data_IF_941450014425
#
_entry.id   IF_941450014425
#
_cell.length_a   1.000
_cell.length_b   1.000
_cell.length_c   1.000
_cell.angle_alpha   90.00
_cell.angle_beta   90.00
_cell.angle_gamma   90.00
#
_symmetry.space_group_name_H-M   'P 1'
#
loop_
_entity.id
_entity.type
_entity.pdbx_description
1 polymer ?
#
# COMPACT_ATOMS: atom_id res chain seq x y z
N UNK A 1 29.86 5.11 2.36
CA UNK A 1 29.32 4.96 3.11
C UNK A 1 28.68 3.85 2.68
N UNK A 2 28.46 2.54 2.66
CA UNK A 2 27.46 1.77 2.86
C UNK A 2 25.92 2.20 3.97
N UNK A 3 25.02 2.15 2.73
CA UNK A 3 23.69 2.43 3.66
C UNK A 3 23.09 1.08 4.06
N UNK A 4 23.18 1.28 5.22
CA UNK A 4 22.21 0.02 6.19
C UNK A 4 20.54 -0.02 6.17
N UNK A 5 20.04 -0.76 5.57
CA UNK A 5 18.64 -0.85 4.98
C UNK A 5 17.81 -1.74 6.11
N UNK A 6 16.99 -1.17 7.24
CA UNK A 6 16.32 -2.40 7.48
C UNK A 6 14.64 -2.90 6.77
N UNK A 7 14.34 -3.96 6.91
CA UNK A 7 12.66 -3.80 6.10
C UNK A 7 11.67 -4.50 7.31
N UNK A 8 10.82 -4.02 7.19
CA UNK A 8 9.84 -5.02 8.66
C UNK A 8 8.70 -5.06 7.67
N UNK A 9 8.51 -6.38 7.83
CA UNK A 9 7.60 -7.04 6.85
C UNK A 9 6.69 -8.67 7.05
N UNK A 10 6.01 -8.76 6.58
CA UNK A 10 5.40 -10.35 7.14
C UNK A 10 6.62 -11.25 7.11
N UNK A 11 6.59 -12.71 7.31
CA UNK A 11 7.43 -13.52 7.26
C UNK A 11 7.88 -13.73 5.90
N UNK A 12 9.47 -13.60 5.36
CA UNK A 12 9.56 -13.91 4.07
C UNK A 12 9.94 -14.77 3.61
N UNK A 13 9.71 -15.69 4.35
CA UNK A 13 9.63 -17.20 4.02
C UNK A 13 8.16 -17.43 3.49
N UNK A 14 7.38 -17.27 3.61
CA UNK A 14 5.46 -17.18 3.32
C UNK A 14 5.30 -16.01 1.94
N UNK A 15 6.63 -15.37 1.92
CA UNK A 15 5.92 -14.80 0.18
C UNK A 15 5.98 -15.19 -1.08
N UNK A 16 5.26 -14.86 -1.84
CA UNK A 16 5.26 -15.33 -3.52
C UNK A 16 6.53 -14.78 -4.49
N UNK A 17 7.70 -15.62 -4.34
CA UNK A 17 8.79 -14.55 -5.11
C UNK A 17 8.43 -14.11 -6.55
N UNK A 18 7.41 -14.75 -7.60
CA UNK A 18 7.45 -14.06 -8.73
C UNK A 18 6.53 -12.72 -8.46
N UNK A 19 5.79 -12.57 -7.38
CA UNK A 19 4.97 -11.06 -7.27
C UNK A 19 5.31 -10.62 -6.29
N UNK A 20 6.06 -10.65 -5.14
CA UNK A 20 6.28 -9.86 -4.17
C UNK A 20 7.53 -8.67 -4.35
N UNK A 21 6.46 -7.44 -4.38
CA UNK A 21 7.36 -6.04 -3.95
C UNK A 21 8.50 -6.12 -3.21
N UNK A 22 8.09 -6.49 -1.91
CA UNK A 22 9.16 -6.27 -0.93
C UNK A 22 10.90 -7.37 -1.71
N UNK A 23 10.75 -8.16 -2.01
CA UNK A 23 11.85 -8.77 -2.63
C UNK A 23 12.54 -7.85 -3.77
N UNK A 24 11.49 -7.62 -4.48
CA UNK A 24 12.45 -6.25 -5.68
C UNK A 24 12.96 -5.57 -5.14
N UNK A 25 12.49 -4.65 -4.40
CA UNK A 25 13.38 -3.84 -3.34
C UNK A 25 14.38 -4.11 -2.91
N UNK A 26 14.39 -5.37 -1.75
CA UNK A 26 15.37 -5.86 -1.55
C UNK A 26 16.53 -6.37 -2.25
N UNK A 27 16.34 -6.92 -3.87
CA UNK A 27 17.55 -6.91 -4.66
C UNK A 27 17.96 -6.30 -5.05
N UNK A 28 17.11 -5.06 -5.31
CA UNK A 28 17.93 -3.52 -5.81
C UNK A 28 18.32 -2.83 -4.80
N UNK A 29 18.35 -3.06 -3.66
CA UNK A 29 18.94 -2.42 -2.32
C UNK A 29 20.60 -3.42 -2.61
N UNK A 30 20.43 -5.05 -2.53
CA UNK A 30 21.45 -5.55 -2.88
C UNK A 30 22.14 -5.17 -3.55
N UNK A 31 21.44 -5.26 -5.19
CA UNK A 31 22.50 -5.02 -6.40
C UNK A 31 23.90 -3.65 -6.36
N UNK A 32 22.83 -3.07 -5.12
CA UNK A 32 24.13 -1.18 -4.93
C UNK A 32 25.06 -0.91 -3.72
N UNK A 33 25.05 -2.97 -3.27
CA UNK A 33 25.57 -3.01 -1.96
C UNK A 33 25.35 -2.34 -0.66
N UNK A 34 23.81 -2.38 -0.56
CA UNK A 34 23.47 -2.15 0.41
C UNK A 34 23.61 -3.11 1.73
N UNK A 35 23.80 -2.76 3.43
CA UNK A 35 23.22 -4.16 4.35
C UNK A 35 21.70 -4.27 4.60
N UNK A 36 21.52 -5.38 4.34
CA UNK A 36 20.09 -5.65 4.62
C UNK A 36 19.74 -6.19 6.25
N UNK A 37 18.68 -5.62 6.43
CA UNK A 37 18.16 -6.18 7.91
C UNK A 37 16.77 -6.91 7.85
N UNK A 38 16.39 -7.28 8.27
CA UNK A 38 15.18 -8.13 8.20
C UNK A 38 15.08 -8.13 9.84
N UNK A 39 13.47 -7.47 9.91
CA UNK A 39 12.41 -7.39 10.96
C UNK A 39 10.46 -8.19 10.33
N UNK A 40 10.42 -9.03 11.97
CA UNK A 40 8.82 -9.05 11.55
C UNK A 40 8.46 -7.78 12.19
N UNK A 41 7.13 -7.29 12.37
CA UNK A 41 6.68 -6.67 13.10
C UNK A 41 6.49 -6.80 14.98
N UNK A 42 7.12 -8.02 15.61
CA UNK A 42 6.95 -8.82 17.01
C UNK A 42 8.32 -8.05 17.37
N UNK A 43 9.34 -8.17 16.24
CA UNK A 43 10.66 -7.88 16.62
C UNK A 43 10.44 -6.07 16.86
N UNK A 44 10.09 -5.17 16.84
CA UNK A 44 9.70 -4.22 16.98
C UNK A 44 9.48 -3.72 18.64
N UNK A 45 10.23 -3.06 19.24
CA UNK A 45 9.77 -2.66 20.72
C UNK A 45 10.56 -1.31 21.28
N UNK A 46 9.97 -0.52 22.40
CA UNK A 46 10.58 0.44 22.47
C UNK A 46 11.27 0.35 23.83
N UNK A 47 12.20 0.61 24.30
CA UNK A 47 13.01 0.26 25.31
C UNK A 47 13.90 2.02 25.94
N UNK A 48 12.58 2.30 26.50
CA UNK A 48 13.36 3.36 27.29
C UNK A 48 12.77 5.22 26.70
N UNK A 49 11.91 4.57 25.66
CA UNK A 49 11.99 5.24 24.50
C UNK A 49 12.47 5.48 23.64
N UNK A 50 13.84 4.67 23.47
CA UNK A 50 14.09 4.24 22.14
C UNK A 50 14.09 3.33 21.28
N UNK A 51 13.73 3.37 19.86
CA UNK A 51 13.30 2.49 19.37
C UNK A 51 14.40 0.96 19.28
N UNK A 52 13.92 0.21 19.42
CA UNK A 52 14.91 -1.00 18.93
C UNK A 52 14.33 -2.21 18.01
N UNK A 53 14.96 -2.96 17.53
CA UNK A 53 14.87 -4.23 17.05
C UNK A 53 15.87 -5.69 17.23
N UNK A 54 15.18 -6.94 17.16
CA UNK A 54 15.93 -8.18 17.30
C UNK A 54 15.92 -8.29 15.77
N UNK A 55 16.82 -7.54 15.42
CA UNK A 55 17.01 -7.77 13.84
C UNK A 55 18.28 -8.85 13.45
N UNK A 56 18.11 -9.64 12.14
CA UNK A 56 18.72 -10.39 11.28
C UNK A 56 19.39 -9.99 9.82
N UNK A 57 20.53 -10.07 10.16
CA UNK A 57 21.78 -9.99 8.99
C UNK A 57 20.54 -10.66 8.07
N UNK A 58 20.22 -9.90 7.16
CA UNK A 58 19.68 -10.24 5.65
C UNK A 58 20.45 -10.40 4.73
N UNK A 59 20.56 -11.44 3.36
CA UNK A 59 20.88 -11.44 2.16
C UNK A 59 19.82 -12.32 1.30
N UNK A 60 19.62 -11.56 -0.04
CA UNK A 60 18.42 -12.12 -0.34
C UNK A 60 19.27 -12.01 -2.20
N UNK A 61 18.22 -13.57 -2.56
CA UNK A 61 18.61 -14.09 -3.86
C UNK A 61 17.66 -14.11 -5.10
N UNK A 62 18.22 -13.78 -6.39
CA UNK A 62 17.09 -14.05 -7.66
C UNK A 62 16.77 -15.52 -8.01
N UNK A 63 17.24 -16.31 -7.11
CA UNK A 63 16.54 -17.82 -6.93
C UNK A 63 15.12 -18.18 -6.47
N UNK A 64 13.88 -18.92 -6.97
CA UNK A 64 12.97 -19.08 -6.93
C UNK A 64 12.77 -20.49 -5.54
N UNK A 65 13.94 -21.09 -5.48
CA UNK A 65 14.14 -22.34 -3.99
C UNK A 65 15.18 -21.82 -3.40
N UNK A 66 15.43 -20.36 -3.25
CA UNK A 66 16.17 -20.24 -2.33
C UNK A 66 16.27 -18.81 -2.37
N UNK A 67 15.10 -18.09 -1.92
CA UNK A 67 15.32 -16.41 -2.15
C UNK A 67 15.91 -15.67 -1.02
N UNK A 68 16.17 -16.17 0.16
CA UNK A 68 16.77 -15.33 1.28
C UNK A 68 17.56 -16.10 2.23
N UNK A 69 18.40 -15.86 3.17
CA UNK A 69 19.46 -16.31 3.97
C UNK A 69 19.07 -14.79 5.14
N UNK A 70 18.96 -15.58 6.79
CA UNK A 70 18.95 -15.24 7.40
C UNK A 70 20.41 -15.05 8.41
N UNK A 71 20.93 -14.34 8.92
CA UNK A 71 21.88 -14.50 9.74
C UNK A 71 21.13 -14.48 11.14
N UNK A 72 22.41 -14.64 12.31
CA UNK A 72 22.06 -14.88 13.52
C UNK A 72 21.18 -13.41 14.28
N UNK A 73 20.01 -13.43 14.99
CA UNK A 73 19.93 -12.42 15.29
C UNK A 73 20.45 -11.85 16.75
N UNK A 74 20.19 -10.10 16.61
CA UNK A 74 20.68 -9.36 17.68
C UNK A 74 19.57 -8.13 18.03
N UNK A 75 20.15 -8.11 19.25
CA UNK A 75 18.94 -6.77 19.53
C UNK A 75 19.73 -5.18 19.20
N UNK A 76 19.46 -4.58 18.68
CA UNK A 76 20.11 -3.13 18.12
C UNK A 76 19.09 -1.85 18.40
N UNK A 77 19.67 -0.50 18.02
CA UNK A 77 19.07 0.21 18.28
C UNK A 77 18.29 0.52 16.63
N UNK A 78 17.38 0.90 16.08
CA UNK A 78 16.99 1.21 14.59
C UNK A 78 17.64 2.15 14.84
N UNK A 79 18.25 2.79 15.35
CA UNK A 79 19.07 4.50 15.07
C UNK A 79 20.21 4.04 14.37
N UNK A 80 20.64 2.68 14.27
CA UNK A 80 21.79 1.66 13.74
C UNK A 80 21.57 1.64 12.07
N UNK A 81 20.13 1.89 11.69
CA UNK A 81 20.14 2.14 10.70
C UNK A 81 19.96 3.62 9.51
N UNK A 82 20.20 3.67 8.01
CA UNK A 82 19.85 4.66 7.66
C UNK A 82 18.34 4.92 7.07
N UNK A 83 17.63 3.68 6.70
CA UNK A 83 16.44 3.21 6.18
C UNK A 83 16.05 2.46 6.48
N UNK A 84 14.40 2.12 7.23
CA UNK A 84 13.58 1.18 7.02
C UNK A 84 12.84 1.28 6.43
N UNK A 85 12.54 0.03 5.63
CA UNK A 85 10.87 -0.05 4.67
C UNK A 85 9.96 -0.87 5.50
N UNK A 86 8.84 -0.19 5.84
CA UNK A 86 7.78 -0.85 6.52
C UNK A 86 6.56 -0.97 5.40
N UNK A 87 6.55 -2.78 5.72
CA UNK A 87 6.47 -3.67 4.11
C UNK A 87 5.91 -4.08 4.70
N UNK A 88 4.49 -4.14 6.04
CA UNK A 88 3.94 -5.34 6.45
C UNK A 88 2.47 -4.71 5.87
N UNK A 89 1.42 -5.96 5.44
CA UNK A 89 0.45 -5.82 4.91
C UNK A 89 -0.39 -5.61 5.99
N UNK A 90 -1.49 -5.06 5.09
CA UNK A 90 -2.62 -4.31 6.20
C UNK A 90 -3.04 -5.86 7.07
N UNK A 91 -4.03 -5.79 7.44
CA UNK A 91 -5.37 -4.48 8.42
C UNK A 91 -4.14 -3.60 8.76
N UNK A 92 -4.81 -2.27 8.77
CA UNK A 92 -4.16 -1.03 9.82
C UNK A 92 -5.32 -1.75 10.47
N UNK A 93 -4.51 -2.09 11.25
CA UNK A 93 -4.59 -2.34 13.33
C UNK A 93 -4.43 -1.80 14.22
N UNK A 94 -4.56 -2.02 15.66
CA UNK A 94 -4.26 -1.30 16.33
C UNK A 94 -1.80 -1.81 16.93
N UNK A 95 -2.02 -3.01 16.56
CA UNK A 95 -0.77 -3.36 16.44
C UNK A 95 0.28 -2.58 14.98
N UNK A 96 -0.33 -2.72 13.52
CA UNK A 96 0.64 -1.54 12.60
C UNK A 96 0.49 -0.11 13.19
N UNK A 97 -0.77 0.37 14.23
CA UNK A 97 -0.51 1.59 14.69
C UNK A 97 0.40 1.67 15.90
N UNK A 98 1.18 0.77 16.56
CA UNK A 98 1.73 0.73 17.66
C UNK A 98 3.14 0.60 17.02
N UNK A 99 3.38 -0.29 15.78
CA UNK A 99 4.84 -0.27 14.87
C UNK A 99 4.61 1.02 14.57
N UNK A 100 4.02 1.67 14.21
CA UNK A 100 3.87 3.33 13.53
C UNK A 100 4.67 4.48 14.75
N UNK A 101 4.06 4.24 15.63
CA UNK A 101 5.11 4.66 17.08
C UNK A 101 6.18 4.58 17.03
N UNK A 102 6.62 3.76 17.24
CA UNK A 102 8.11 3.03 17.48
C UNK A 102 8.71 3.37 16.31
N UNK A 103 8.46 3.26 14.83
CA UNK A 103 9.26 3.64 13.65
C UNK A 103 9.39 5.34 14.04
N UNK A 104 8.38 5.94 14.61
CA UNK A 104 8.53 7.83 14.39
C UNK A 104 9.42 8.03 15.51
N UNK A 105 9.65 7.11 16.56
CA UNK A 105 10.75 7.18 17.75
C UNK A 105 12.07 7.03 16.64
N UNK A 106 12.17 6.28 15.78
CA UNK A 106 13.36 5.67 15.06
C UNK A 106 13.66 7.04 14.31
N UNK A 107 12.60 7.45 13.62
CA UNK A 107 12.85 8.56 12.67
C UNK A 107 13.29 9.97 13.38
N UNK A 108 12.56 10.10 14.94
CA UNK A 108 13.71 11.08 15.61
C UNK A 108 14.90 10.93 16.42
N UNK A 109 15.23 9.63 16.16
CA UNK A 109 16.75 9.47 15.93
C UNK A 109 17.52 9.67 14.66
N UNK A 110 16.95 9.86 13.29
CA UNK A 110 17.46 10.36 12.61
C UNK A 110 17.46 9.30 11.38
N UNK A 111 16.96 8.02 11.44
CA UNK A 111 16.04 7.34 10.63
C UNK A 111 15.15 7.13 9.22
N UNK A 112 15.48 7.55 8.16
CA UNK A 112 14.73 7.24 6.86
C UNK A 112 13.17 6.15 7.22
N UNK A 113 12.49 6.58 7.52
CA UNK A 113 11.10 5.20 7.54
C UNK A 113 10.29 5.58 5.94
N UNK A 114 10.13 4.62 5.27
CA UNK A 114 9.59 4.76 4.22
C UNK A 114 8.16 3.62 4.32
N UNK A 115 7.25 4.04 4.41
CA UNK A 115 6.51 5.91 4.57
C UNK A 115 6.60 6.54 5.74
N UNK A 116 6.53 7.58 5.22
CA UNK A 116 6.49 8.36 6.92
C UNK A 116 5.66 7.80 7.58
N UNK A 117 5.84 7.74 9.30
CA UNK A 117 4.99 6.94 9.98
C UNK A 117 3.88 7.35 10.22
N UNK A 118 3.78 8.67 10.59
CA UNK A 118 2.85 9.71 10.67
C UNK A 118 1.74 9.68 9.96
N UNK A 119 2.16 9.95 9.09
CA UNK A 119 1.22 9.92 7.30
C UNK A 119 0.97 8.38 7.04
N UNK A 120 1.56 7.46 7.72
CA UNK A 120 0.93 6.36 7.58
C UNK A 120 -0.71 6.11 8.54
N UNK A 121 -0.65 6.94 9.54
CA UNK A 121 -1.57 6.61 10.35
C UNK A 121 -2.70 7.85 9.96
N UNK A 122 -2.23 9.32 9.36
CA UNK A 122 -3.10 10.10 8.70
C UNK A 122 -4.11 9.34 7.04
N UNK A 123 -3.47 8.93 6.56
CA UNK A 123 -3.97 8.44 5.29
C UNK A 123 -4.65 6.83 5.28
N UNK A 124 -5.42 7.04 5.60
CA UNK A 124 -6.32 5.38 5.38
C UNK A 124 -6.54 5.78 4.31
N UNK A 125 -6.50 4.65 3.69
CA UNK A 125 -6.35 3.77 2.02
C UNK A 125 -6.96 4.29 1.00
N UNK A 126 -8.57 4.50 2.03
CA UNK A 126 -10.45 4.78 1.41
C UNK A 126 -10.16 6.33 1.50
N UNK A 127 -10.34 6.37 3.09
CA UNK A 127 -10.58 7.89 3.26
C UNK A 127 -9.32 8.76 2.83
N UNK A 128 -8.46 8.44 2.36
CA UNK A 128 -7.54 9.97 1.97
C UNK A 128 -7.57 9.68 0.32
N UNK A 129 -7.78 8.49 -0.16
CA UNK A 129 -8.98 9.44 -2.03
C UNK A 129 -9.74 10.13 -2.07
N UNK A 130 -10.71 10.69 -0.79
CA UNK A 130 -11.59 11.39 -0.74
C UNK A 130 -11.20 13.02 -0.29
N UNK A 131 -10.03 13.23 -0.32
CA UNK A 131 -9.26 14.51 -0.42
C UNK A 131 -9.25 15.07 -1.93
N UNK A 132 -9.81 14.08 -2.67
CA UNK A 132 -9.43 14.89 -4.04
C UNK A 132 -10.59 14.12 -4.75
N UNK A 133 -11.72 15.27 -4.30
CA UNK A 133 -13.07 14.59 -4.91
C UNK A 133 -13.03 14.77 -6.30
N UNK A 134 -12.70 15.76 -7.05
CA UNK A 134 -11.93 15.66 -8.50
C UNK A 134 -12.28 14.39 -8.79
N UNK A 135 -11.14 13.39 -8.71
CA UNK A 135 -10.36 12.16 -8.89
C UNK A 135 -11.32 11.38 -8.70
N UNK A 136 -12.36 11.39 -7.67
CA UNK A 136 -13.26 10.24 -6.82
C UNK A 136 -14.39 9.37 -7.16
N UNK A 137 -15.47 8.99 -7.86
CA UNK A 137 -16.89 8.72 -7.43
C UNK A 137 -17.51 9.25 -6.73
N UNK A 138 -19.33 9.74 -7.02
CA UNK A 138 -19.62 9.63 -5.89
C UNK A 138 -19.75 8.59 -4.58
N UNK A 139 -19.53 9.34 -3.05
CA UNK A 139 -19.41 7.94 -2.20
C UNK A 139 -19.74 8.76 -1.11
N UNK A 140 -19.85 8.12 -0.08
CA UNK A 140 -20.12 8.51 1.28
C UNK A 140 -19.96 7.77 2.22
N UNK A 141 -19.39 7.89 3.27
CA UNK A 141 -18.71 7.07 4.56
C UNK A 141 -19.54 7.67 5.63
N UNK A 142 -20.58 6.81 6.49
CA UNK A 142 -21.33 6.69 7.15
C UNK A 142 -21.43 4.73 8.26
N UNK A 143 -21.48 4.81 9.61
CA UNK A 143 -22.43 4.40 10.12
C UNK A 143 -23.79 4.15 10.29
N UNK A 144 -24.34 5.21 9.97
CA UNK A 144 -26.04 5.37 9.50
C UNK A 144 -26.70 4.53 8.79
N UNK A 145 -27.15 3.90 9.12
CA UNK A 145 -28.16 2.62 8.04
C UNK A 145 -28.88 3.86 7.32
N UNK A 146 -29.62 5.14 7.81
CA UNK A 146 -30.29 6.03 6.54
C UNK A 146 -29.53 6.73 5.44
N UNK A 147 -28.73 7.08 5.61
CA UNK A 147 -27.61 8.00 5.12
C UNK A 147 -27.15 6.67 3.96
N UNK A 148 -26.49 5.76 4.18
CA UNK A 148 -25.95 4.44 3.31
C UNK A 148 -27.14 4.36 2.63
N UNK A 149 -28.59 3.84 2.96
CA UNK A 149 -30.01 3.34 1.97
C UNK A 149 -30.09 4.60 1.13
N UNK A 150 -30.29 6.01 1.72
CA UNK A 150 -30.28 7.28 1.16
C UNK A 150 -29.60 7.13 -0.49
N UNK A 151 -28.34 7.04 -0.09
CA UNK A 151 -27.08 6.94 -1.29
C UNK A 151 -27.45 5.76 -2.18
N UNK A 152 -27.49 4.67 -1.89
CA UNK A 152 -27.55 3.43 -2.93
C UNK A 152 -29.35 3.73 -3.36
N UNK A 153 -30.36 4.67 -2.77
CA UNK A 153 -31.16 4.51 -3.69
C UNK A 153 -31.00 6.56 -4.43
N UNK A 154 -30.23 6.73 -4.14
CA UNK A 154 -29.79 7.91 -5.35
C UNK A 154 -28.77 7.20 -6.80
N UNK A 155 -28.16 6.33 -6.24
CA UNK A 155 -26.95 5.87 -6.82
C UNK A 155 -27.24 4.52 -7.65
N UNK A 156 -28.89 3.91 -7.31
CA UNK A 156 -29.04 2.83 -7.72
C UNK A 156 -27.92 1.40 -7.91
N UNK A 157 -26.97 1.62 -8.58
CA UNK A 157 -26.00 0.57 -8.04
C UNK A 157 -24.90 0.63 -7.49
N UNK A 158 -24.53 0.71 -6.26
CA UNK A 158 -23.22 1.09 -5.40
C UNK A 158 -22.18 -0.23 -5.07
N UNK A 159 -21.20 0.04 -4.44
CA UNK A 159 -20.37 -0.54 -3.84
C UNK A 159 -20.40 -0.30 -2.57
N UNK A 160 -20.45 -1.24 -1.10
CA UNK A 160 -20.35 -1.12 0.15
C UNK A 160 -19.24 -1.82 0.12
N UNK A 161 -18.27 -1.17 1.20
CA UNK A 161 -16.95 -1.93 1.76
C UNK A 161 -16.30 -1.03 2.71
N UNK A 162 -15.93 -1.75 4.12
CA UNK A 162 -15.28 -1.56 4.79
C UNK A 162 -14.04 -0.45 4.40
N UNK A 163 -13.52 0.16 5.81
CA UNK A 163 -12.20 1.30 5.80
C UNK A 163 -10.96 0.50 6.44
N UNK A 164 -10.64 -0.31 6.23
CA UNK A 164 -9.90 -1.18 7.08
C UNK A 164 -9.54 -2.65 5.79
N UNK A 165 -10.57 -3.20 5.48
CA UNK A 165 -9.84 -3.87 4.65
C UNK A 165 -9.30 -4.08 3.65
N UNK A 166 -8.02 -4.95 2.94
CA UNK A 166 -7.18 -4.78 1.74
C UNK A 166 -7.86 -6.28 0.90
N UNK A 167 -7.43 -6.12 -0.12
CA UNK A 167 -7.65 -7.42 -1.36
C UNK A 167 -8.63 -7.59 -1.89
N UNK A 168 -9.87 -7.00 -1.76
CA UNK A 168 -11.65 -7.29 -2.01
C UNK A 168 -12.48 -7.60 -0.58
N UNK A 169 -11.90 -7.57 0.22
CA UNK A 169 -12.48 -8.72 1.59
C UNK A 169 -13.60 -7.50 1.54
N UNK A 170 -14.54 -8.36 1.95
CA UNK A 170 -16.35 -7.75 2.06
C UNK A 170 -16.64 -6.80 1.50
N UNK A 171 -16.50 -6.82 -0.06
CA UNK A 171 -16.86 -5.63 -0.91
C UNK A 171 -18.42 -6.18 -1.29
N UNK A 172 -18.97 -5.44 -1.42
CA UNK A 172 -20.34 -5.87 -1.97
C UNK A 172 -21.11 -5.00 -3.07
N UNK A 173 -21.50 -5.63 -4.45
CA UNK A 173 -22.07 -4.71 -5.11
C UNK A 173 -23.78 -4.73 -4.99
N UNK A 174 -24.53 -3.56 -4.94
CA UNK A 174 -25.94 -3.49 -4.24
C UNK A 174 -26.50 -2.63 -5.33
N UNK A 175 -26.94 -3.28 -6.14
CA UNK A 175 -27.78 -2.66 -7.17
C UNK A 175 -29.64 -2.61 -6.75
N UNK A 176 -30.41 -1.20 -7.20
CA UNK A 176 -31.17 -1.47 -7.13
C UNK A 176 -32.76 -1.98 -7.17
N UNK A 177 -33.03 -1.84 -5.89
CA UNK A 177 -34.00 -3.42 -5.04
C UNK A 177 -34.03 -4.22 -4.84
N UNK A 178 -32.27 -4.43 -4.54
CA UNK A 178 -31.08 -5.60 -4.10
C UNK A 178 -32.05 -5.71 -2.89
N UNK A 179 -32.86 -6.79 -2.30
CA UNK A 179 -33.83 -7.22 -0.81
C UNK A 179 -32.50 -7.44 -0.16
N UNK A 180 -31.28 -7.32 -0.47
CA UNK A 180 -29.86 -7.38 1.09
C UNK A 180 -29.44 -6.44 1.40
N UNK A 181 -29.59 -4.89 1.23
CA UNK A 181 -29.22 -3.29 1.40
C UNK A 181 -29.25 -3.85 2.66
N UNK A 182 -30.26 -3.58 3.64
CA UNK A 182 -30.51 -3.68 4.99
C UNK A 182 -29.03 -4.65 5.59
N UNK A 183 -29.31 -6.09 5.05
CA UNK A 183 -28.68 -6.64 6.09
C UNK A 183 -26.73 -6.46 5.76
N UNK A 184 -26.69 -6.38 4.56
CA UNK A 184 -25.24 -5.28 4.06
C UNK A 184 -24.79 -4.91 4.88
N UNK A 185 -25.79 -3.87 5.07
CA UNK A 185 -25.05 -2.39 5.78
C UNK A 185 -25.35 -2.73 7.36
N UNK A 186 -26.07 -3.83 7.55
CA UNK A 186 -25.90 -4.40 9.61
C UNK A 186 -24.74 -4.86 9.42
N UNK A 187 -24.67 -5.50 8.73
CA UNK A 187 -22.92 -6.94 8.80
C UNK A 187 -22.02 -5.96 8.32
N UNK A 188 -21.80 -4.54 7.50
CA UNK A 188 -20.66 -3.99 7.59
C UNK A 188 -20.29 -3.05 8.54
N UNK A 189 -21.26 -2.31 8.99
CA UNK A 189 -21.64 -1.28 9.71
C UNK A 189 -21.19 -1.99 11.36
N UNK A 190 -21.56 -3.67 11.48
CA UNK A 190 -21.62 -3.91 12.97
C UNK A 190 -22.84 -3.29 13.53
N UNK A 191 -23.99 -3.65 12.92
CA UNK A 191 -25.19 -2.93 13.86
C UNK A 191 -25.14 -1.17 14.01
N UNK A 192 -24.41 -0.48 13.17
CA UNK A 192 -23.85 1.09 13.50
C UNK A 192 -22.87 1.21 14.20
N UNK A 193 -21.93 0.51 14.68
CA UNK A 193 -20.74 0.39 15.46
C UNK A 193 -19.69 0.85 14.38
N UNK A 194 -19.54 0.47 13.23
CA UNK A 194 -18.48 1.03 12.49
C UNK A 194 -18.70 1.59 11.24
N UNK A 195 -17.60 2.16 10.65
CA UNK A 195 -17.62 3.26 9.66
C UNK A 195 -17.29 2.25 8.47
N UNK A 196 -18.63 2.63 7.13
CA UNK A 196 -17.83 2.22 6.06
C UNK A 196 -18.35 2.83 4.98
N UNK A 197 -17.57 2.98 3.65
CA UNK A 197 -18.03 3.61 2.62
C UNK A 197 -18.79 3.03 2.02
N UNK A 198 -20.01 4.11 1.22
CA UNK A 198 -20.64 3.62 0.12
C UNK A 198 -20.11 4.38 -1.15
N UNK A 199 -20.16 3.63 -2.38
CA UNK A 199 -19.74 4.38 -3.82
C UNK A 199 -20.14 4.01 -4.73
N UNK A 200 -20.59 4.87 -5.98
CA UNK A 200 -21.39 4.81 -6.96
C UNK A 200 -20.44 3.11 -7.82
N UNK A 201 -20.83 2.48 -8.36
CA UNK A 201 -20.68 1.62 -9.12
C UNK A 201 -20.16 1.94 -10.41
N UNK A 202 -18.69 1.34 -10.60
CA UNK A 202 -18.12 1.70 -12.00
C UNK A 202 -18.06 0.29 -13.15
N UNK A 203 -19.23 0.51 -14.07
CA UNK A 203 -19.37 -0.61 -15.23
C UNK A 203 -17.39 -1.19 -15.70
N UNK A 204 -16.90 0.15 -15.72
CA UNK A 204 -15.31 -0.18 -15.95
C UNK A 204 -14.54 -0.86 -15.57
N UNK A 205 -14.92 -1.40 -14.34
CA UNK A 205 -13.78 -2.59 -13.60
C UNK A 205 -14.00 -3.74 -14.39
N UNK A 206 -14.95 -3.91 -15.41
CA UNK A 206 -14.59 -4.86 -16.69
C UNK A 206 -13.28 -4.74 -17.46
N UNK A 207 -12.56 -3.63 -17.54
CA UNK A 207 -11.29 -3.33 -18.30
C UNK A 207 -10.25 -3.40 -17.03
N UNK A 208 -10.58 -3.51 -16.00
CA UNK A 208 -9.40 -3.85 -14.72
C UNK A 208 -9.74 -2.62 -14.12
N UNK A 209 -8.89 -3.16 -12.55
CA UNK A 209 -8.47 -2.06 -11.50
C UNK A 209 -7.09 -1.44 -12.26
N UNK A 210 -6.63 -0.44 -12.55
CA UNK A 210 -5.47 -0.39 -12.56
C UNK A 210 -4.44 0.34 -11.23
N UNK A 211 -3.43 -0.86 -11.27
CA UNK A 211 -2.59 -0.03 -9.75
C UNK A 211 -1.24 0.78 -10.35
N UNK A 212 -1.76 2.19 -10.30
CA UNK A 212 -0.42 2.70 -10.95
C UNK A 212 0.53 3.20 -9.56
N UNK A 213 1.67 2.92 -9.99
CA UNK A 213 2.68 2.94 -8.73
C UNK A 213 3.34 4.38 -8.78
N UNK A 214 3.76 4.89 -7.56
CA UNK A 214 3.45 6.50 -7.11
C UNK A 214 4.87 6.55 -6.45
N UNK A 215 6.29 6.67 -7.43
CA UNK A 215 7.84 7.17 -6.66
C UNK A 215 7.98 8.95 -6.17
N UNK A 216 7.93 9.04 -4.56
CA UNK A 216 8.08 10.13 -4.62
C UNK A 216 6.94 11.75 -5.33
N UNK A 217 5.74 10.95 -5.76
CA UNK A 217 4.76 11.54 -6.31
C UNK A 217 4.42 12.00 -7.59
N UNK A 218 5.76 11.14 -8.06
CA UNK A 218 5.75 10.86 -9.49
C UNK A 218 5.51 9.31 -9.99
N UNK A 219 4.31 9.32 -11.02
CA UNK A 219 4.18 7.89 -11.51
C UNK A 219 4.99 7.72 -12.33
N UNK A 220 5.25 5.96 -12.21
CA UNK A 220 5.59 5.01 -13.13
C UNK A 220 4.65 4.82 -14.09
N UNK A 221 5.55 5.51 -15.58
CA UNK A 221 5.03 5.70 -16.96
C UNK A 221 3.70 4.00 -16.91
N UNK A 222 3.65 3.17 -16.80
CA UNK A 222 2.75 1.69 -16.80
C UNK A 222 1.94 1.66 -15.21
N UNK A 223 1.20 1.00 -15.50
CA UNK A 223 0.71 0.45 -14.14
C UNK A 223 -0.12 -1.03 -14.94
N UNK A 224 -0.55 -1.47 -13.57
CA UNK A 224 -1.42 -3.11 -13.41
C UNK A 224 -2.32 -3.21 -13.99
N UNK A 225 -3.17 -3.10 -14.94
CA UNK A 225 -4.85 -3.07 -14.87
C UNK A 225 -5.08 -4.67 -14.55
N UNK A 226 -6.03 -4.90 -13.50
CA UNK A 226 -6.10 -5.85 -12.98
C UNK A 226 -7.58 -6.55 -12.81
N UNK A 227 -7.69 -7.27 -14.05
CA UNK A 227 -9.01 -7.82 -14.41
C UNK A 227 -9.73 -8.98 -13.76
N UNK A 228 -11.19 -8.36 -13.24
CA UNK A 228 -11.79 -9.60 -12.61
C UNK A 228 -12.00 -11.30 -13.83
N UNK A 229 -12.19 -12.21 -12.79
CA UNK A 229 -12.92 -13.01 -13.53
C UNK A 229 -14.08 -13.05 -13.89
N UNK A 230 -14.99 -14.07 -14.75
CA UNK A 230 -16.14 -14.01 -15.23
C UNK A 230 -16.53 -14.73 -14.05
N UNK A 231 -17.99 -13.76 -13.48
CA UNK A 231 -18.45 -13.69 -12.00
C UNK A 231 -18.07 -13.05 -11.15
N UNK A 232 -16.83 -12.76 -11.10
CA UNK A 232 -16.77 -11.75 -9.93
C UNK A 232 -16.52 -10.50 -10.17
N UNK A 233 -16.88 -10.11 -9.26
CA UNK A 233 -16.77 -7.88 -9.15
C UNK A 233 -15.65 -7.71 -8.71
N UNK A 234 -15.06 -8.48 -8.24
CA UNK A 234 -13.36 -7.67 -7.66
C UNK A 234 -12.04 -8.12 -8.71
N UNK A 235 -11.56 -7.22 -8.86
CA UNK A 235 -10.39 -6.88 -9.84
C UNK A 235 -8.96 -7.48 -9.36
N UNK A 236 -8.87 -7.28 -8.12
CA UNK A 236 -7.75 -7.95 -7.00
C UNK A 236 -6.91 -9.15 -7.14
N UNK A 237 -5.77 -9.47 -7.53
CA UNK A 237 -4.83 -10.52 -7.78
C UNK A 237 -5.15 -11.31 -6.67
N UNK A 238 -5.35 -10.58 -5.56
CA UNK A 238 -5.32 -11.74 -4.32
C UNK A 238 -6.80 -12.60 -4.77
N UNK A 239 -7.93 -12.00 -5.05
CA UNK A 239 -8.84 -12.61 -5.46
C UNK A 239 -9.13 -13.26 -7.06
N UNK A 240 -8.02 -13.61 -7.61
CA UNK A 240 -7.79 -14.51 -8.91
C UNK A 240 -8.20 -13.82 -9.83
N UNK A 241 -8.04 -12.34 -9.82
CA UNK A 241 -8.03 -11.15 -11.04
C UNK A 241 -6.27 -11.83 -12.15
N UNK A 242 -6.36 -11.26 -13.31
CA UNK A 242 -6.12 -11.42 -14.33
C UNK A 242 -5.22 -9.85 -14.15
N UNK A 243 -3.36 -10.20 -14.23
CA UNK A 243 -3.11 -8.76 -14.53
C UNK A 243 -2.32 -8.13 -15.79
N UNK A 244 -2.75 -7.56 -16.37
CA UNK A 244 -2.38 -7.05 -17.78
C UNK A 244 -1.48 -5.61 -17.38
N UNK A 245 0.17 -5.72 -18.11
CA UNK A 245 0.88 -4.19 -17.96
C UNK A 245 0.22 -3.63 -18.43
N UNK A 246 0.02 -2.22 -18.61
CA UNK A 246 0.00 -0.76 -19.54
C UNK A 246 0.20 -0.11 -19.26
N UNK A 247 0.66 0.84 -20.65
CA UNK A 247 1.01 2.52 -20.21
C UNK A 247 0.03 2.98 -19.77
N UNK A 248 0.16 4.20 -18.77
CA UNK A 248 -0.70 5.08 -18.40
C UNK A 248 -1.55 6.20 -19.55
N UNK A 249 -2.83 6.10 -19.14
CA UNK A 249 -3.46 7.28 -20.28
C UNK A 249 -3.36 8.84 -19.69
N UNK A 250 -3.60 9.17 -20.27
CA UNK A 250 -3.49 10.80 -19.84
C UNK A 250 -4.37 11.07 -18.70
N UNK A 251 -5.66 10.47 -18.37
CA UNK A 251 -6.38 10.45 -17.74
C UNK A 251 -5.85 10.42 -16.18
N UNK A 252 -4.92 8.65 -16.30
CA UNK A 252 -4.13 8.01 -15.73
C UNK A 252 -3.27 9.14 -14.69
N UNK A 253 -2.40 9.70 -15.87
CA UNK A 253 -1.49 10.81 -15.32
C UNK A 253 -2.16 12.14 -14.96
N UNK A 254 -2.81 12.43 -14.95
CA UNK A 254 -3.92 13.45 -14.48
C UNK A 254 -4.23 13.69 -13.29
N UNK A 255 -4.97 12.15 -13.17
CA UNK A 255 -4.97 11.64 -11.51
C UNK A 255 -3.55 11.29 -11.02
N UNK A 256 -2.37 11.40 -10.94
CA UNK A 256 -1.22 11.09 -10.15
C UNK A 256 -1.02 12.67 -10.42
N UNK A 257 -1.33 13.32 -11.26
CA UNK A 257 -0.77 14.90 -11.18
C UNK A 257 -1.36 15.57 -9.95
N UNK A 258 -2.97 15.07 -9.50
CA UNK A 258 -3.57 15.89 -9.00
C UNK A 258 -2.98 15.26 -7.11
N UNK A 259 -2.73 14.26 -6.98
CA UNK A 259 -2.13 13.46 -5.87
C UNK A 259 -0.80 13.19 -5.74
N UNK A 260 0.01 13.65 -6.20
CA UNK A 260 1.24 13.38 -6.38
C UNK A 260 1.99 14.68 -5.34
N UNK A 261 1.82 15.91 -5.17
CA UNK A 261 2.38 16.94 -4.88
C UNK A 261 1.91 16.63 -3.23
N UNK A 262 0.67 16.21 -2.94
CA UNK A 262 0.37 15.59 -1.31
C UNK A 262 0.91 14.57 -0.74
N UNK A 263 1.48 13.63 -2.01
CA UNK A 263 2.04 12.33 -1.30
C UNK A 263 3.71 13.24 -0.98
N UNK A 264 4.18 14.20 -1.63
CA UNK A 264 5.52 14.49 -1.46
C UNK A 264 5.35 15.34 -0.14
N UNK A 265 4.53 16.14 0.06
CA UNK A 265 4.18 17.24 1.03
C UNK A 265 4.51 15.84 2.62
N UNK A 266 3.56 14.77 2.44
CA UNK A 266 3.21 13.63 3.85
C UNK A 266 4.62 12.94 3.82
N UNK A 267 5.79 13.09 2.84
CA UNK A 267 6.49 11.29 3.00
C UNK A 267 6.35 10.37 2.33
N UNK A 268 5.60 10.49 1.77
CA UNK A 268 4.62 9.09 1.16
C UNK A 268 5.47 8.74 -0.32
N UNK A 269 6.61 8.41 -0.22
CA UNK A 269 7.38 8.15 -1.03
C UNK A 269 7.10 6.81 -1.95
N UNK A 270 6.27 5.45 -1.65
CA UNK A 270 6.25 5.01 -2.46
C UNK A 270 4.58 4.13 -2.06
N UNK A 271 3.62 4.90 -3.49
CA UNK A 271 2.24 4.60 -3.03
C UNK A 271 1.75 4.30 -4.51
N UNK A 272 0.75 2.98 -4.16
CA UNK A 272 0.00 2.05 -4.82
C UNK A 272 -1.56 3.37 -5.20
N UNK A 273 -2.00 3.99 -6.34
CA UNK A 273 -3.32 4.40 -6.51
C UNK A 273 -3.95 3.33 -6.87
N UNK A 274 -5.20 3.16 -7.04
CA UNK A 274 -6.23 2.18 -7.70
C UNK A 274 -7.23 3.22 -8.28
N UNK A 275 -7.11 2.59 -9.80
CA UNK A 275 -7.94 3.53 -10.80
C UNK A 275 -8.64 2.60 -11.03
N UNK A 276 -10.19 3.07 -11.39
CA UNK A 276 -10.99 2.16 -11.99
C UNK A 276 -11.47 3.15 -13.47
N UNK A 277 -11.47 3.27 -14.80
CA UNK A 277 -12.26 3.88 -15.75
C UNK A 277 -11.26 5.03 -15.48
N UNK A 278 -12.20 5.88 -15.46
CA UNK A 278 -11.01 7.11 -14.97
C UNK A 278 -11.56 8.56 -13.56
N UNK A 279 -11.65 6.83 -12.47
CA UNK A 279 -11.83 6.88 -11.11
C UNK A 279 -11.09 6.68 -10.44
N UNK A 280 -10.42 7.36 -9.20
CA UNK A 280 -9.42 6.77 -8.12
C UNK A 280 -10.30 6.72 -7.22
N UNK A 281 -9.97 5.42 -6.87
CA UNK A 281 -10.69 4.11 -5.52
C UNK A 281 -9.82 4.95 -4.58
N UNK A 282 -8.70 3.95 -4.44
CA UNK A 282 -7.99 3.90 -2.99
C UNK A 282 -6.56 4.19 -3.30
N UNK A 283 -6.06 5.10 -2.22
CA UNK A 283 -5.05 5.04 -2.02
C UNK A 283 -3.84 4.49 -1.24
N UNK A 284 -3.40 3.33 -1.86
CA UNK A 284 -2.47 2.33 -0.62
C UNK A 284 -1.06 2.73 -0.61
N UNK A 285 -0.77 2.89 0.92
CA UNK A 285 0.48 3.72 1.54
C UNK A 285 1.22 2.87 1.91
N UNK A 286 0.39 1.37 2.70
CA UNK A 286 0.95 0.93 3.52
C UNK A 286 2.20 -0.16 2.82
N UNK A 287 1.56 -1.23 2.05
CA UNK A 287 2.18 -2.02 1.19
C UNK A 287 1.99 -2.50 -0.39
N UNK A 288 2.10 -1.18 -1.14
CA UNK A 288 0.99 -1.22 -2.47
C UNK A 288 2.56 -2.58 -2.85
N UNK A 289 1.54 -3.20 -3.84
CA UNK A 289 2.45 -4.32 -4.79
C UNK A 289 2.18 -4.15 -6.42
N UNK A 290 2.70 -5.13 -6.65
CA UNK A 290 2.65 -4.76 -8.66
C UNK A 290 3.77 -4.81 -9.53
N UNK A 291 5.13 -4.51 -8.65
CA UNK A 291 6.51 -4.28 -9.11
C UNK A 291 6.65 -5.30 -10.01
N UNK A 292 6.82 -6.29 -9.52
CA UNK A 292 7.62 -7.46 -10.49
C UNK A 292 6.52 -8.08 -11.71
N UNK A 293 5.16 -7.83 -11.84
CA UNK A 293 4.76 -7.77 -13.30
C UNK A 293 4.94 -6.65 -14.21
N UNK A 294 4.66 -5.49 -13.54
CA UNK A 294 5.30 -4.07 -14.30
C UNK A 294 6.57 -4.28 -14.87
N UNK A 295 7.75 -4.41 -14.03
CA UNK A 295 9.06 -4.95 -14.42
C UNK A 295 9.52 -5.70 -15.64
N UNK A 296 8.41 -6.71 -15.32
CA UNK A 296 8.37 -7.65 -16.20
C UNK A 296 8.00 -7.72 -17.65
N UNK A 297 6.86 -7.09 -17.75
CA UNK A 297 6.56 -6.15 -18.98
C UNK A 297 7.12 -5.36 -20.01
N UNK A 298 7.95 -4.08 -18.94
CA UNK A 298 8.59 -2.94 -19.14
C UNK A 298 9.68 -2.81 -19.06
N UNK A 299 10.40 -3.73 -18.21
CA UNK A 299 11.73 -3.24 -17.69
C UNK A 299 11.98 -2.17 -17.20
N UNK A 300 10.99 -1.58 -16.26
CA UNK A 300 11.04 -0.72 -15.36
C UNK A 300 11.85 -0.02 -14.16
N UNK A 301 12.68 -1.42 -13.80
CA UNK A 301 13.82 -1.50 -12.60
C UNK A 301 12.85 -0.55 -11.19
N UNK A 302 11.60 -0.59 -11.18
CA UNK A 302 11.04 0.24 -10.13
C UNK A 302 11.56 0.14 -8.71
N UNK A 303 11.50 -0.86 -8.37
CA UNK A 303 12.58 -1.33 -7.28
C UNK A 303 13.92 -0.69 -7.05
N UNK A 304 14.28 -0.12 -8.46
CA UNK A 304 15.99 0.45 -8.20
C UNK A 304 15.61 2.08 -8.21
N UNK A 305 14.56 2.63 -8.91
CA UNK A 305 13.86 3.74 -8.84
C UNK A 305 14.30 4.24 -7.92
N UNK A 306 12.83 3.53 -7.05
CA UNK A 306 12.91 3.85 -5.45
C UNK A 306 14.43 3.83 -4.62
N UNK A 307 15.15 3.34 -4.65
CA UNK A 307 16.18 3.02 -4.04
C UNK A 307 17.58 3.94 -4.33
N UNK A 308 17.27 4.66 -5.40
CA UNK A 308 17.94 5.66 -6.13
C UNK A 308 17.41 6.76 -5.19
N UNK A 309 16.26 7.24 -5.59
CA UNK A 309 15.46 8.45 -4.59
C UNK A 309 15.82 8.16 -2.74
N UNK A 310 15.89 6.97 -2.59
CA UNK A 310 16.29 7.15 -1.33
C UNK A 310 17.85 7.47 -0.84
N UNK A 311 18.63 7.10 -1.52
CA UNK A 311 19.89 7.47 -1.90
C UNK A 311 20.19 8.83 -2.02
N UNK A 312 19.42 9.54 -2.63
CA UNK A 312 19.30 10.52 -2.86
C UNK A 312 18.69 11.87 -1.51
N UNK A 313 18.14 11.22 -1.20
CA UNK A 313 17.31 12.10 0.12
C UNK A 313 18.28 11.94 1.08
N UNK A 314 18.99 10.41 1.50
CA UNK A 314 19.94 9.91 2.59
C UNK A 314 20.94 11.38 2.35
N UNK A 315 21.66 11.91 1.26
CA UNK A 315 22.59 12.39 0.84
C UNK A 315 22.08 14.04 1.40
N UNK A 316 21.41 14.27 1.04
CA UNK A 316 20.60 15.46 1.12
C UNK A 316 20.28 15.92 2.98
N UNK A 317 20.04 15.17 3.82
CA UNK A 317 19.44 14.86 5.12
C UNK A 317 21.31 15.75 5.57
N UNK A 318 20.75 17.40 6.18
CA UNK A 318 21.72 17.44 7.40
C UNK A 318 22.36 16.98 8.17
N UNK A 319 24.18 16.37 8.58
CA UNK A 319 24.79 15.51 9.20
C UNK A 319 25.29 14.18 8.45
N UNK A 320 24.96 14.17 6.98
CA UNK A 320 25.72 12.73 6.40
C UNK A 320 27.06 13.46 5.70
#
# INVERSE_FOLDING_TARGET
MRIRLGVVMDPINAIYYKKDSSLAMLLAARARGWELHYLEPQDLYLQDGQAMGHMRPLDVHANPDHWYDLGEPAHRALSELDVVLMRKDPPFDNEFLYATHILEAAEKSGVMVVNRPASLRDCNEKLFATQFPQCTPANVVSRRADILRAFAHTHRDVILKPLDGMGGSMIFRVREDDPNLSVIIETLTQHGQQQIMAQRYLPEIVDGDKRILMINGEPVPYCLARIPQKGETRGNLAAGGRGEARPLTDRDRWIAEQVGPTLRERGLLFVGLDVIGDYLTEINVTSPTCIREIDAAYQTDIGGQLMDLIASQLKARPGA
#
